data_IF_454675567790
#
_entry.id   IF_454675567790
#
_cell.length_a   1.000
_cell.length_b   1.000
_cell.length_c   1.000
_cell.angle_alpha   90.00
_cell.angle_beta   90.00
_cell.angle_gamma   90.00
#
_symmetry.space_group_name_H-M   'P 1'
#
loop_
_entity.id
_entity.type
_entity.pdbx_description
1 polymer ?
#
# COMPACT_ATOMS: atom_id res chain seq x y z
N UNK A 1 1.18 -0.90 5.98
CA UNK A 1 -0.34 -1.41 5.46
C UNK A 1 0.47 -3.22 5.21
N UNK A 2 0.04 -4.08 5.29
CA UNK A 2 0.50 -5.51 5.04
C UNK A 2 -0.48 -6.61 4.16
N UNK A 3 -0.10 -7.39 3.37
CA UNK A 3 -0.84 -8.39 3.16
C UNK A 3 -1.30 -9.41 4.10
N UNK A 4 -2.24 -10.61 3.62
CA UNK A 4 -2.70 -11.09 4.74
C UNK A 4 -2.05 -12.02 4.28
N UNK A 5 -1.13 -12.87 5.38
CA UNK A 5 0.05 -14.21 5.06
C UNK A 5 -1.16 -15.73 4.89
N UNK A 6 -2.29 -15.50 5.59
CA UNK A 6 -3.63 -16.17 4.90
C UNK A 6 -4.05 -16.25 3.34
N UNK A 7 -4.20 -15.10 3.07
CA UNK A 7 -4.93 -14.92 1.97
C UNK A 7 -3.55 -14.43 1.07
N UNK A 8 -2.72 -15.45 -0.42
CA UNK A 8 -1.71 -15.31 -1.12
C UNK A 8 -2.71 -13.98 -2.29
N UNK A 9 -4.01 -14.09 -2.23
CA UNK A 9 -4.87 -12.97 -3.19
C UNK A 9 -5.11 -11.71 -2.38
N UNK A 10 -4.88 -11.49 -1.12
CA UNK A 10 -5.35 -10.40 -0.91
C UNK A 10 -4.65 -9.17 -1.39
N UNK A 11 -5.28 -8.24 -1.66
CA UNK A 11 -5.25 -6.95 -2.54
C UNK A 11 -5.09 -7.04 -3.75
N UNK A 12 -4.96 -8.70 -4.47
CA UNK A 12 -4.95 -8.86 -5.74
C UNK A 12 -6.02 -9.12 -6.82
N UNK A 13 -6.47 -8.44 -7.67
CA UNK A 13 -7.78 -8.95 -8.64
C UNK A 13 -7.26 -8.68 -10.19
N UNK A 14 -7.49 -9.80 -10.69
CA UNK A 14 -7.57 -10.00 -12.04
C UNK A 14 -8.78 -9.22 -12.53
N UNK A 15 -7.96 -8.58 -13.94
CA UNK A 15 -8.70 -7.92 -14.57
C UNK A 15 -8.59 -7.41 -16.05
N UNK A 16 -8.97 -8.44 -17.11
CA UNK A 16 -8.86 -8.35 -18.63
C UNK A 16 -7.01 -9.41 -18.71
N UNK A 17 -7.02 -10.01 -18.17
CA UNK A 17 -6.01 -11.07 -18.53
C UNK A 17 -4.97 -10.45 -17.31
N UNK A 18 -4.67 -9.10 -16.85
CA UNK A 18 -3.60 -8.30 -16.27
C UNK A 18 -3.86 -8.57 -14.79
N UNK A 19 -3.35 -8.71 -13.90
CA UNK A 19 -3.47 -8.31 -11.99
C UNK A 19 -3.25 -7.04 -11.82
N UNK A 20 -4.45 -6.73 -11.09
CA UNK A 20 -4.71 -5.25 -10.17
C UNK A 20 -4.36 -5.33 -8.77
N UNK A 21 -3.72 -4.95 -8.10
CA UNK A 21 -3.97 -4.05 -6.58
C UNK A 21 -4.57 -3.15 -6.44
N UNK A 22 -5.50 -3.64 -5.42
CA UNK A 22 -6.65 -3.04 -4.54
C UNK A 22 -6.56 -3.04 -3.15
N UNK A 23 -6.61 -1.72 -2.94
CA UNK A 23 -6.58 -1.24 -1.24
C UNK A 23 -7.05 0.30 -0.53
N UNK A 24 -6.80 0.17 0.73
CA UNK A 24 -7.75 1.79 0.71
C UNK A 24 -6.49 2.20 2.00
N UNK A 25 -6.38 3.10 1.80
CA UNK A 25 -5.38 4.12 1.82
C UNK A 25 -6.44 4.58 3.47
N UNK A 26 -6.12 4.96 4.40
CA UNK A 26 -6.46 5.58 5.43
C UNK A 26 -5.65 6.42 5.90
N UNK A 27 -5.88 7.65 5.97
CA UNK A 27 -5.05 8.76 6.23
C UNK A 27 -5.94 9.41 7.79
N UNK A 28 -4.67 9.72 8.46
CA UNK A 28 -5.59 9.52 10.17
C UNK A 28 -6.59 11.09 10.22
N UNK A 29 -6.20 11.95 9.12
CA UNK A 29 -6.98 13.27 8.84
C UNK A 29 -8.28 12.41 8.32
N UNK A 30 -8.87 12.13 7.29
CA UNK A 30 -9.51 11.53 6.90
C UNK A 30 -10.65 10.29 7.59
N UNK A 31 -11.75 10.25 8.17
CA UNK A 31 -12.81 9.40 8.47
C UNK A 31 -13.09 8.63 7.51
N UNK A 32 -12.93 9.08 5.74
CA UNK A 32 -13.47 8.40 4.79
C UNK A 32 -12.03 7.58 4.04
N UNK A 33 -11.80 6.31 3.96
CA UNK A 33 -10.17 5.75 3.66
C UNK A 33 -10.80 6.10 2.10
N UNK A 34 -9.87 6.19 1.31
CA UNK A 34 -9.42 6.72 0.07
C UNK A 34 -9.02 5.41 -0.86
N UNK A 35 -9.68 4.43 -1.58
CA UNK A 35 -9.77 2.91 -2.17
C UNK A 35 -8.65 3.52 -3.74
N UNK A 36 -7.74 2.98 -3.39
CA UNK A 36 -6.63 2.47 -4.44
C UNK A 36 -6.80 1.52 -5.28
N UNK A 37 -6.81 2.06 -6.74
CA UNK A 37 -6.71 0.75 -7.34
C UNK A 37 -5.28 0.67 -8.46
N UNK A 38 -3.95 0.13 -8.74
CA UNK A 38 -2.90 0.07 -9.42
C UNK A 38 -3.15 -1.19 -10.19
N UNK A 39 -2.62 -1.11 -11.40
CA UNK A 39 -2.29 -2.02 -12.26
C UNK A 39 -1.07 -2.23 -12.11
N UNK A 40 -0.78 -3.68 -11.78
CA UNK A 40 0.32 -4.23 -11.92
C UNK A 40 1.09 -5.11 -13.06
N UNK A 41 0.23 -4.60 -14.49
CA UNK A 41 0.74 -4.88 -15.74
C UNK A 41 1.58 -6.11 -15.68
N UNK A 42 1.08 -7.24 -15.56
CA UNK A 42 1.47 -8.54 -15.46
C UNK A 42 0.51 -9.60 -15.63
N UNK A 43 0.60 -10.66 -16.36
CA UNK A 43 -0.65 -11.76 -16.26
C UNK A 43 -0.30 -13.14 -15.53
N UNK A 44 0.86 -13.12 -14.98
CA UNK A 44 1.61 -13.99 -14.17
C UNK A 44 1.41 -13.78 -12.50
N UNK A 45 0.82 -14.72 -12.11
CA UNK A 45 0.18 -14.57 -10.71
C UNK A 45 1.59 -14.43 -8.92
N UNK A 46 2.35 -15.06 -10.02
CA UNK A 46 3.64 -14.66 -8.99
C UNK A 46 4.42 -13.98 -9.19
N UNK A 47 4.62 -13.14 -10.02
CA UNK A 47 5.29 -12.09 -10.53
C UNK A 47 4.36 -10.74 -10.00
N UNK A 48 2.65 -10.87 -10.09
CA UNK A 48 2.15 -10.09 -9.26
C UNK A 48 1.96 -10.18 -8.23
N UNK A 49 2.11 -11.45 -7.16
CA UNK A 49 2.64 -11.32 -5.59
C UNK A 49 3.62 -10.63 -5.19
N UNK A 50 4.88 -10.77 -6.16
CA UNK A 50 5.87 -9.74 -5.64
C UNK A 50 5.71 -8.35 -5.60
N UNK A 51 5.00 -8.13 -7.09
CA UNK A 51 4.79 -6.36 -7.43
C UNK A 51 3.52 -5.98 -6.36
N UNK A 52 2.52 -6.72 -6.05
CA UNK A 52 2.05 -6.32 -4.55
C UNK A 52 3.07 -6.05 -3.60
N UNK A 53 3.46 -7.16 -2.90
CA UNK A 53 4.52 -7.48 -1.93
C UNK A 53 5.57 -5.81 -1.83
N UNK A 54 6.22 -5.66 -3.09
CA UNK A 54 7.25 -4.46 -2.81
C UNK A 54 6.24 -3.24 -3.14
N UNK A 55 4.81 -2.97 -3.66
CA UNK A 55 4.31 -1.68 -3.52
C UNK A 55 3.57 -1.46 -1.94
N UNK A 56 2.70 -2.63 -0.87
CA UNK A 56 2.91 -2.44 0.33
C UNK A 56 3.72 -2.12 1.19
N UNK A 57 4.99 -2.75 0.92
CA UNK A 57 6.50 -2.46 1.82
C UNK A 57 6.71 -1.13 1.84
N UNK A 58 6.86 -0.48 0.20
CA UNK A 58 6.77 0.70 0.06
C UNK A 58 5.99 1.57 0.64
N UNK A 59 4.70 1.90 0.75
CA UNK A 59 3.68 2.59 1.46
C UNK A 59 3.77 2.19 2.70
N UNK A 60 4.09 1.21 3.04
CA UNK A 60 4.33 1.25 4.80
C UNK A 60 5.60 1.69 5.33
N UNK A 61 6.78 2.31 4.61
CA UNK A 61 8.04 2.82 5.03
C UNK A 61 7.05 4.25 4.68
N UNK A 62 6.91 4.82 3.48
CA UNK A 62 6.22 6.29 2.98
C UNK A 62 5.01 6.56 4.59
N UNK A 63 4.23 5.47 5.06
CA UNK A 63 3.68 5.75 6.69
C UNK A 63 4.80 6.51 7.65
N UNK A 64 5.71 5.68 7.89
CA UNK A 64 7.19 5.61 8.83
C UNK A 64 7.89 6.81 8.17
N UNK A 65 7.74 7.52 7.01
CA UNK A 65 8.49 8.67 6.95
C UNK A 65 7.39 10.12 7.08
N UNK A 66 6.39 10.19 6.93
CA UNK A 66 5.92 10.85 7.56
C UNK A 66 5.57 11.41 9.16
N UNK A 67 5.29 10.05 9.62
CA UNK A 67 4.81 9.93 11.53
C UNK A 67 6.52 10.72 12.24
N UNK A 68 7.60 10.67 11.04
CA UNK A 68 8.85 11.06 11.83
C UNK A 68 9.24 12.70 11.59
N UNK A 69 8.79 13.00 10.40
CA UNK A 69 8.64 14.30 10.03
C UNK A 69 8.13 14.82 10.81
N UNK A 70 6.86 14.95 10.95
CA UNK A 70 5.84 15.78 12.33
C UNK A 70 6.62 15.37 13.98
N UNK A 71 7.36 14.66 13.89
CA UNK A 71 8.04 14.60 15.22
C UNK A 71 9.43 15.58 14.98
N UNK A 72 9.97 15.92 14.36
CA UNK A 72 11.35 16.40 13.71
C UNK A 72 10.71 17.94 14.23
N UNK A 73 9.85 18.73 13.72
CA UNK A 73 9.37 19.86 13.96
C UNK A 73 9.14 20.43 15.43
N UNK A 74 8.56 19.46 16.38
CA UNK A 74 8.35 19.77 17.66
C UNK A 74 9.84 19.87 18.33
N UNK A 75 10.41 19.65 18.14
CA UNK A 75 12.15 19.84 19.28
C UNK A 75 12.77 21.15 18.60
N UNK A 76 12.38 21.97 17.72
CA UNK A 76 13.47 23.24 17.58
C UNK A 76 12.69 24.18 17.86
N UNK A 77 11.89 23.95 19.10
CA UNK A 77 11.03 25.22 19.34
C UNK A 77 11.09 25.62 21.49
N UNK A 78 12.00 24.81 21.51
CA UNK A 78 12.72 25.57 23.24
C UNK A 78 14.15 26.00 23.07
#
# INVERSE_FOLDING_TARGET
>A
MRADPCNERHHLRRNRGCWQLRFTLKTEHNMVGRRVVCGLNTHDEDEARVRRDIVLRALSKADLLEMHSDMAEVMEKE
#
